data_IF_445349118701
#
_entry.id   IF_445349118701
#
_cell.length_a   1.000
_cell.length_b   1.000
_cell.length_c   1.000
_cell.angle_alpha   90.00
_cell.angle_beta   90.00
_cell.angle_gamma   90.00
#
_symmetry.space_group_name_H-M   'P 1'
#
loop_
_entity.id
_entity.type
_entity.pdbx_description
1 polymer ?
#
# COMPACT_ATOMS: atom_id res chain seq x y z
N UNK A 1 0.31 4.35 -32.24
CA UNK A 1 0.50 3.31 -33.36
C UNK A 1 -1.48 3.00 -33.28
N UNK A 2 -2.10 3.18 -34.44
CA UNK A 2 -3.58 2.58 -34.44
C UNK A 2 -3.64 1.79 -35.26
N UNK A 3 -4.19 0.38 -34.40
CA UNK A 3 -4.59 -0.89 -34.95
C UNK A 3 -5.36 -1.28 -35.70
N UNK A 4 -5.91 -0.94 -37.11
CA UNK A 4 -6.86 -0.93 -38.19
C UNK A 4 -7.39 -2.53 -38.16
N UNK A 5 -8.42 -3.05 -37.23
CA UNK A 5 -8.69 -4.64 -37.18
C UNK A 5 -9.96 -4.12 -38.59
N UNK A 6 -9.67 -5.42 -39.68
CA UNK A 6 -10.14 -5.64 -40.65
C UNK A 6 -11.00 -6.59 -40.17
N UNK A 7 -12.18 -6.80 -40.10
CA UNK A 7 -13.60 -8.05 -39.92
C UNK A 7 -13.08 -8.99 -40.76
N UNK A 8 -13.31 -10.19 -40.71
CA UNK A 8 -13.57 -11.18 -41.09
C UNK A 8 -14.13 -11.99 -40.68
N UNK A 9 -15.32 -12.71 -41.52
CA UNK A 9 -16.50 -13.53 -41.05
C UNK A 9 -15.80 -14.58 -40.36
N UNK A 10 -16.27 -14.88 -39.31
CA UNK A 10 -16.97 -15.92 -38.84
C UNK A 10 -15.85 -16.88 -37.57
N UNK A 11 -14.88 -16.23 -36.89
CA UNK A 11 -14.07 -16.82 -36.27
C UNK A 11 -13.44 -15.40 -35.25
N UNK A 12 -13.47 -15.57 -33.80
CA UNK A 12 -12.66 -15.07 -32.84
C UNK A 12 -11.82 -15.47 -32.79
N UNK A 13 -10.57 -14.39 -33.22
CA UNK A 13 -9.19 -14.81 -33.75
C UNK A 13 -8.38 -14.31 -32.03
N UNK A 14 -9.41 -13.81 -31.39
CA UNK A 14 -8.34 -13.62 -30.10
C UNK A 14 -8.58 -14.98 -29.27
N UNK A 15 -7.89 -15.78 -28.42
CA UNK A 15 -8.27 -16.63 -27.55
C UNK A 15 -9.03 -15.11 -26.18
N UNK A 16 -10.25 -16.10 -26.16
CA UNK A 16 -11.14 -15.77 -25.22
C UNK A 16 -10.24 -16.29 -23.47
N UNK A 17 -9.68 -15.11 -23.17
CA UNK A 17 -8.75 -15.70 -21.77
C UNK A 17 -9.78 -15.66 -21.03
N UNK A 18 -9.50 -16.84 -20.58
CA UNK A 18 -11.03 -17.05 -19.32
C UNK A 18 -10.85 -16.36 -18.55
N UNK A 19 -11.99 -15.46 -18.93
CA UNK A 19 -12.09 -14.51 -17.32
C UNK A 19 -12.71 -14.95 -16.64
N UNK A 20 -12.29 -15.02 -15.14
CA UNK A 20 -12.48 -15.57 -14.14
C UNK A 20 -14.00 -14.75 -14.18
N UNK A 21 -14.83 -15.64 -13.36
CA UNK A 21 -16.21 -15.54 -13.05
C UNK A 21 -16.62 -14.29 -12.52
N UNK A 22 -15.99 -14.11 -11.26
CA UNK A 22 -16.01 -12.48 -10.37
C UNK A 22 -15.32 -11.70 -11.42
N UNK A 23 -14.42 -11.68 -12.21
CA UNK A 23 -14.02 -11.01 -12.40
C UNK A 23 -14.71 -10.13 -13.88
N UNK A 24 -15.59 -10.74 -14.72
CA UNK A 24 -16.07 -10.85 -15.72
C UNK A 24 -17.43 -9.66 -15.29
N UNK A 25 -18.16 -10.00 -13.91
CA UNK A 25 -19.08 -9.13 -13.01
C UNK A 25 -18.98 -7.71 -13.21
N UNK A 26 -20.04 -7.02 -13.21
CA UNK A 26 -19.35 -5.44 -12.80
C UNK A 26 -19.35 -5.53 -11.02
N UNK A 27 -18.51 -4.05 -11.44
CA UNK A 27 -17.75 -4.28 -10.48
C UNK A 27 -18.58 -4.11 -8.77
N UNK A 28 -19.70 -3.73 -9.03
CA UNK A 28 -20.56 -3.16 -7.74
C UNK A 28 -20.94 -4.64 -7.08
N UNK A 29 -21.23 -5.95 -8.17
CA UNK A 29 -21.22 -7.15 -7.68
C UNK A 29 -20.13 -7.73 -7.28
N UNK A 30 -19.26 -7.47 -7.70
CA UNK A 30 -17.92 -7.87 -7.06
C UNK A 30 -17.40 -7.79 -6.06
N UNK A 31 -17.67 -6.19 -6.08
CA UNK A 31 -17.70 -5.82 -4.51
C UNK A 31 -18.50 -5.99 -3.36
N UNK A 32 -19.57 -6.59 -3.88
CA UNK A 32 -20.37 -7.31 -2.99
C UNK A 32 -20.21 -8.58 -2.26
N UNK A 33 -19.32 -9.45 -2.87
CA UNK A 33 -19.10 -10.74 -3.33
C UNK A 33 -17.98 -10.65 -2.46
N UNK A 34 -17.02 -9.89 -2.59
CA UNK A 34 -15.52 -9.62 -1.54
C UNK A 34 -16.29 -9.20 -0.29
N UNK A 35 -17.41 -8.27 -0.20
CA UNK A 35 -17.87 -7.93 1.18
C UNK A 35 -17.70 -8.69 2.19
N UNK A 36 -18.73 -9.71 1.78
CA UNK A 36 -19.38 -11.26 2.19
C UNK A 36 -17.87 -11.66 2.84
N UNK A 37 -16.85 -12.13 2.02
CA UNK A 37 -16.00 -12.51 2.96
C UNK A 37 -15.87 -11.73 4.58
N UNK A 38 -14.64 -13.01 5.38
CA UNK A 38 -14.07 -12.57 6.27
C UNK A 38 -12.77 -11.59 5.87
N UNK A 39 -12.19 -11.65 7.02
CA UNK A 39 -11.23 -10.49 6.77
C UNK A 39 -9.63 -11.79 6.83
N UNK A 40 -9.54 -12.78 6.40
CA UNK A 40 -8.79 -14.17 6.34
C UNK A 40 -8.73 -14.02 5.15
N UNK A 41 -10.32 -14.65 4.33
CA UNK A 41 -10.51 -14.81 2.83
C UNK A 41 -10.47 -13.82 2.52
N UNK A 42 -10.46 -12.65 2.85
CA UNK A 42 -10.37 -11.41 1.92
C UNK A 42 -8.97 -11.12 1.59
N UNK A 43 -8.08 -11.30 2.57
CA UNK A 43 -6.51 -11.26 2.26
C UNK A 43 -6.52 -12.23 1.83
N UNK A 44 -6.57 -13.76 1.52
CA UNK A 44 -6.05 -14.57 0.78
C UNK A 44 -6.98 -14.20 -0.86
N UNK A 45 -7.76 -13.80 -1.19
CA UNK A 45 -8.52 -13.57 -2.24
C UNK A 45 -7.63 -12.68 -3.17
N UNK A 46 -7.25 -11.26 -2.17
CA UNK A 46 -6.34 -10.27 -2.80
C UNK A 46 -4.85 -10.68 -3.48
N UNK A 47 -5.13 -12.14 -2.88
CA UNK A 47 -3.52 -12.79 -3.46
C UNK A 47 -3.39 -13.82 -4.79
N UNK A 48 -4.26 -14.07 -5.20
CA UNK A 48 -5.42 -14.54 -6.48
C UNK A 48 -4.63 -14.32 -7.37
N UNK A 49 -5.19 -13.13 -7.67
CA UNK A 49 -4.40 -12.70 -8.87
C UNK A 49 -4.47 -11.37 -8.77
N UNK A 50 -3.64 -10.60 -9.60
CA UNK A 50 -3.87 -9.11 -9.69
C UNK A 50 -4.82 -8.13 -9.79
N UNK A 51 -5.98 -9.20 -10.59
CA UNK A 51 -7.33 -8.37 -11.00
C UNK A 51 -8.00 -8.56 -10.19
N UNK A 52 -8.49 -9.20 -9.35
CA UNK A 52 -9.09 -9.15 -7.85
C UNK A 52 -8.65 -8.22 -6.53
N UNK A 53 -7.12 -8.33 -6.71
CA UNK A 53 -6.23 -7.48 -6.02
C UNK A 53 -6.76 -5.42 -6.45
N UNK A 54 -6.82 -5.67 -7.89
CA UNK A 54 -7.30 -4.62 -8.43
C UNK A 54 -8.70 -4.01 -8.18
N UNK A 55 -9.50 -5.11 -7.97
CA UNK A 55 -11.41 -4.79 -7.78
C UNK A 55 -11.09 -4.50 -6.29
N UNK A 56 -10.36 -5.42 -5.58
CA UNK A 56 -10.81 -5.45 -3.82
C UNK A 56 -10.00 -3.90 -3.55
N UNK A 57 -9.17 -3.49 -4.14
CA UNK A 57 -8.41 -1.90 -4.41
C UNK A 57 -8.97 -0.65 -4.27
N UNK A 58 -10.17 -1.11 -5.71
CA UNK A 58 -10.61 0.23 -6.17
C UNK A 58 -12.13 0.78 -5.27
N UNK A 59 -12.55 -0.14 -4.27
CA UNK A 59 -13.64 -0.19 -3.18
C UNK A 59 -12.77 0.44 -1.87
N UNK A 60 -12.76 1.71 -1.58
CA UNK A 60 -12.33 2.05 -0.36
C UNK A 60 -12.80 1.74 1.47
N UNK A 61 -14.05 0.75 1.39
CA UNK A 61 -14.83 0.12 2.23
C UNK A 61 -13.48 -1.19 2.43
N UNK A 62 -13.54 -1.92 1.44
CA UNK A 62 -12.43 -3.31 1.03
C UNK A 62 -11.34 -2.56 1.76
N UNK A 63 -10.35 -2.28 0.90
CA UNK A 63 -9.25 -1.26 0.86
C UNK A 63 -9.10 -1.38 2.67
N UNK A 64 -9.97 -0.55 3.19
CA UNK A 64 -9.96 -0.07 4.54
C UNK A 64 -9.70 -1.22 5.74
N UNK A 65 -11.09 -1.98 5.52
CA UNK A 65 -10.80 -3.48 6.70
C UNK A 65 -8.97 -4.00 5.79
N UNK A 66 -8.66 -4.67 4.79
CA UNK A 66 -7.94 -5.17 4.17
C UNK A 66 -6.89 -5.07 5.14
N UNK A 67 -6.72 -3.13 4.50
CA UNK A 67 -5.43 -2.46 5.87
C UNK A 67 -4.92 -2.94 7.16
N UNK A 68 -6.48 -2.25 7.29
CA UNK A 68 -6.76 -2.63 8.93
C UNK A 68 -6.22 -4.26 9.47
N UNK A 69 -6.54 -4.76 9.21
CA UNK A 69 -6.39 -6.57 9.20
C UNK A 69 -5.03 -6.66 8.87
N UNK A 70 -4.26 -5.81 8.18
CA UNK A 70 -2.68 -6.64 7.75
C UNK A 70 -1.76 -5.39 9.14
N UNK A 71 -2.65 -4.32 9.30
CA UNK A 71 -1.97 -3.68 10.66
C UNK A 71 -2.11 -4.80 11.56
N UNK A 72 -3.04 -5.42 12.51
CA UNK A 72 -2.93 -5.92 12.95
C UNK A 72 -2.56 -7.09 13.34
N UNK A 73 -2.15 -7.86 12.16
CA UNK A 73 -1.16 -9.05 11.83
C UNK A 73 -0.10 -8.37 12.38
N UNK A 74 0.83 -7.62 11.78
CA UNK A 74 2.21 -6.86 12.02
C UNK A 74 1.94 -6.27 13.31
N UNK A 75 1.23 -5.97 14.30
CA UNK A 75 1.56 -5.43 15.92
C UNK A 75 1.01 -6.34 16.60
N UNK A 76 0.32 -7.38 16.24
CA UNK A 76 0.05 -8.89 16.94
C UNK A 76 -1.34 -8.30 17.90
N UNK A 77 -2.29 -7.38 17.54
CA UNK A 77 -3.04 -6.96 18.60
C UNK A 77 -4.09 -6.15 17.94
N UNK A 78 -5.55 -6.03 18.18
CA UNK A 78 -6.43 -5.21 17.37
C UNK A 78 -6.23 -3.50 17.94
N UNK A 79 -6.21 -3.50 19.43
CA UNK A 79 -5.81 -2.74 20.44
C UNK A 79 -4.71 -2.29 19.84
N UNK A 80 -3.84 -2.34 20.01
CA UNK A 80 -2.80 -1.58 19.14
C UNK A 80 -2.46 -1.32 17.32
N UNK A 81 -3.35 -1.77 17.02
CA UNK A 81 -3.69 -1.36 15.53
C UNK A 81 -4.42 -0.10 15.67
N UNK A 82 -5.54 0.02 16.46
CA UNK A 82 -6.02 1.00 16.81
C UNK A 82 -5.10 2.37 17.19
N UNK A 83 -4.64 2.09 17.91
CA UNK A 83 -3.59 3.31 18.84
C UNK A 83 -2.90 3.57 17.71
N UNK A 84 -2.08 2.66 16.71
CA UNK A 84 -1.55 2.95 15.29
C UNK A 84 -1.90 4.14 14.18
N UNK A 85 -2.88 4.03 14.41
CA UNK A 85 -4.26 4.57 13.35
C UNK A 85 -4.28 5.91 13.63
N UNK A 86 -5.24 5.79 15.25
CA UNK A 86 -4.98 7.06 15.96
C UNK A 86 -3.97 7.79 16.19
N UNK A 87 -2.76 7.42 16.61
CA UNK A 87 -1.59 8.60 16.64
C UNK A 87 -0.40 8.53 15.45
N UNK A 88 -1.46 7.81 14.42
CA UNK A 88 -0.25 8.08 13.10
C UNK A 88 0.85 8.98 12.91
N UNK A 89 -0.33 10.72 13.13
CA UNK A 89 0.39 11.73 13.12
C UNK A 89 1.73 11.92 14.17
N UNK A 90 1.27 11.72 15.03
CA UNK A 90 1.79 12.19 16.54
C UNK A 90 3.58 11.16 16.50
N UNK A 91 2.91 9.94 15.89
CA UNK A 91 4.65 8.16 15.41
C UNK A 91 4.98 9.20 14.51
N UNK A 92 4.74 9.78 13.27
CA UNK A 92 5.42 10.26 12.31
C UNK A 92 5.90 11.80 12.39
N UNK A 93 5.62 12.31 13.73
CA UNK A 93 6.10 13.39 14.49
C UNK A 93 7.44 12.78 15.14
N UNK A 94 7.43 11.71 15.98
CA UNK A 94 8.43 11.59 16.78
C UNK A 94 9.46 10.50 15.88
N UNK A 95 8.98 10.01 14.88
CA UNK A 95 9.82 9.20 13.73
C UNK A 95 11.11 9.86 13.13
N UNK A 96 10.06 11.20 13.30
CA UNK A 96 11.22 12.08 12.50
C UNK A 96 11.80 13.19 13.08
N UNK A 97 12.37 13.11 14.66
CA UNK A 97 13.30 13.98 15.65
C UNK A 97 13.92 13.00 15.82
N UNK A 98 15.53 13.90 15.25
CA UNK A 98 16.63 13.39 15.21
C UNK A 98 16.89 13.19 16.89
N UNK A 99 16.31 12.30 17.48
CA UNK A 99 16.28 12.43 19.12
C UNK A 99 17.04 10.76 19.13
N UNK A 100 17.64 10.52 20.23
CA UNK A 100 18.13 9.21 20.54
C UNK A 100 17.26 8.40 21.12
N UNK A 101 16.88 6.92 21.06
CA UNK A 101 15.75 6.50 21.41
C UNK A 101 16.08 6.69 22.76
N UNK A 102 15.18 5.89 23.73
CA UNK A 102 15.64 6.23 25.21
C UNK A 102 16.09 5.02 25.90
N UNK A 103 17.18 5.00 26.46
CA UNK A 103 18.46 3.99 26.32
C UNK A 103 19.61 4.06 25.74
N UNK A 104 19.86 4.57 24.69
CA UNK A 104 21.06 4.77 23.51
C UNK A 104 21.52 5.83 23.95
N UNK A 105 22.82 5.52 24.50
CA UNK A 105 24.01 5.87 24.36
C UNK A 105 24.89 6.60 23.37
N UNK A 106 24.92 5.92 22.28
CA UNK A 106 25.86 6.02 21.54
C UNK A 106 25.36 6.94 20.61
N UNK A 107 26.04 8.03 19.88
CA UNK A 107 25.11 8.77 18.95
C UNK A 107 25.93 8.04 17.78
N UNK A 108 25.27 7.82 16.83
CA UNK A 108 25.69 7.23 15.53
C UNK A 108 25.44 8.22 14.76
N UNK A 109 26.56 8.35 13.43
CA UNK A 109 26.42 8.72 12.23
C UNK A 109 25.52 8.88 11.60
N UNK A 110 25.73 10.26 10.82
CA UNK A 110 24.52 10.83 10.31
C UNK A 110 23.89 10.41 9.07
N UNK A 111 22.54 10.25 9.25
CA UNK A 111 21.67 10.34 7.90
C UNK A 111 21.97 11.22 6.80
N UNK A 112 22.93 10.62 5.84
CA UNK A 112 22.78 11.79 4.63
C UNK A 112 21.39 11.89 3.80
N UNK A 113 20.99 12.68 3.73
CA UNK A 113 20.10 13.01 2.95
C UNK A 113 20.22 14.34 1.92
N UNK A 114 20.13 13.54 0.88
CA UNK A 114 20.29 14.41 -0.57
C UNK A 114 19.29 15.08 -1.47
N UNK A 115 18.88 16.78 -1.31
CA UNK A 115 17.96 17.32 -1.50
C UNK A 115 18.33 17.80 -2.88
N UNK A 116 17.77 17.08 -3.64
CA UNK A 116 17.76 17.60 -5.49
C UNK A 116 16.71 18.88 -5.29
N UNK A 117 17.62 20.24 -5.74
CA UNK A 117 17.60 21.59 -5.93
C UNK A 117 17.21 21.46 -7.45
N UNK A 118 16.45 22.58 -7.69
CA UNK A 118 15.54 23.02 -8.69
C UNK A 118 16.93 23.37 -9.85
N UNK A 119 18.17 23.45 -9.39
CA UNK A 119 19.31 23.61 -10.25
C UNK A 119 19.93 22.49 -10.69
N UNK A 120 20.33 22.31 -12.00
CA UNK A 120 20.87 21.08 -12.32
C UNK A 120 22.49 20.80 -11.59
N UNK A 121 23.16 20.00 -10.74
CA UNK A 121 24.44 20.09 -10.75
C UNK A 121 24.84 20.12 -8.82
N UNK A 122 23.85 20.99 -8.70
CA UNK A 122 23.93 21.67 -6.90
C UNK A 122 22.92 20.48 -6.24
N UNK A 123 23.66 19.22 -5.67
CA UNK A 123 23.03 18.78 -4.70
C UNK A 123 23.75 18.89 -3.30
N UNK A 124 22.70 19.27 -2.32
CA UNK A 124 22.50 19.79 -1.19
C UNK A 124 22.82 18.22 -0.30
N UNK A 125 24.10 18.10 0.01
CA UNK A 125 24.13 17.41 1.34
C UNK A 125 24.05 17.49 2.31
N UNK A 126 22.86 17.61 2.93
CA UNK A 126 22.57 17.58 4.28
C UNK A 126 22.57 16.63 5.25
N UNK A 127 23.74 17.15 6.31
CA UNK A 127 24.22 16.09 7.68
C UNK A 127 23.44 16.20 8.79
N UNK A 128 23.02 15.57 9.24
CA UNK A 128 22.12 16.08 10.60
C UNK A 128 22.47 15.45 11.59
N UNK A 129 22.75 15.68 12.56
CA UNK A 129 23.54 14.99 13.71
C UNK A 129 21.99 14.88 14.76
N UNK A 130 22.03 13.81 15.43
CA UNK A 130 21.10 13.24 16.04
C UNK A 130 21.81 14.32 17.96
N UNK A 131 20.54 14.22 18.62
CA UNK A 131 21.00 14.91 20.42
C UNK A 131 19.90 14.57 20.99
N UNK A 132 20.50 14.30 22.06
CA UNK A 132 19.74 13.48 23.40
C UNK A 132 19.21 15.57 24.04
N UNK A 133 17.82 14.98 24.64
CA UNK A 133 17.26 15.98 25.20
C UNK A 133 17.53 15.68 26.60
N UNK A 134 17.36 15.83 27.80
CA UNK A 134 17.52 15.47 28.81
C UNK A 134 16.29 15.87 28.97
#
# INVERSE_FOLDING_TARGET
>A
MYEAGIFVFGTKLFPERSRDGISSLPLELSWQIFKYLDDVTLRNASFVCITWKRIIHSNKSLKRRLNHFETVLKVGSENLAKYHRRNRKILKKLDKKNYLSIGESKVEWTREMIIKTKRPGENIVVRTKRYKLF
#
